data_IF_917781533855
#
_entry.id   IF_917781533855
#
_cell.length_a   1.000
_cell.length_b   1.000
_cell.length_c   1.000
_cell.angle_alpha   90.00
_cell.angle_beta   90.00
_cell.angle_gamma   90.00
#
_symmetry.space_group_name_H-M   'P 1'
#
loop_
_entity.id
_entity.type
_entity.pdbx_description
1 polymer ?
#
# COMPACT_ATOMS: atom_id res chain seq x y z
N UNK A 1 -30.21 11.81 -4.49
CA UNK A 1 -29.58 12.13 -2.93
C UNK A 1 -30.00 11.18 -2.38
N UNK A 2 -29.51 10.71 -0.96
CA UNK A 2 -29.61 9.60 -0.15
C UNK A 2 -31.24 10.07 0.57
N UNK A 3 -31.85 8.78 0.60
CA UNK A 3 -33.17 8.81 1.57
C UNK A 3 -32.90 9.08 3.22
N UNK A 4 -33.19 9.87 3.50
CA UNK A 4 -33.60 10.13 5.24
C UNK A 4 -33.56 8.99 6.00
N UNK A 5 -34.79 7.80 5.68
CA UNK A 5 -35.59 6.87 6.08
C UNK A 5 -34.38 5.55 6.23
N UNK A 6 -33.66 5.34 5.13
CA UNK A 6 -32.74 4.31 5.13
C UNK A 6 -31.34 5.19 5.68
N UNK A 7 -31.03 6.19 6.03
CA UNK A 7 -30.20 6.59 6.63
C UNK A 7 -29.58 6.04 8.24
N UNK A 8 -31.39 6.67 8.56
CA UNK A 8 -31.53 6.24 9.99
C UNK A 8 -31.66 5.02 10.23
N UNK A 9 -32.26 3.73 9.20
CA UNK A 9 -32.11 2.42 9.45
C UNK A 9 -30.90 1.97 9.40
N UNK A 10 -29.68 2.22 8.71
CA UNK A 10 -28.71 2.31 8.86
C UNK A 10 -27.77 2.75 9.77
N UNK A 11 -28.21 3.63 10.78
CA UNK A 11 -27.39 4.19 12.09
C UNK A 11 -27.97 3.31 13.35
N UNK A 12 -29.46 2.79 13.52
CA UNK A 12 -29.77 1.47 14.02
C UNK A 12 -30.09 0.39 13.48
N UNK A 13 -28.68 0.06 13.17
CA UNK A 13 -28.18 -1.09 12.31
C UNK A 13 -29.60 -2.09 12.06
N UNK A 14 -30.54 -1.86 11.47
CA UNK A 14 -31.32 -2.16 11.08
C UNK A 14 -31.48 -1.86 9.33
N UNK A 15 -30.44 -1.91 8.55
CA UNK A 15 -30.46 -1.60 7.22
C UNK A 15 -31.52 -2.64 6.59
N UNK A 16 -32.60 -2.23 6.14
CA UNK A 16 -33.56 -3.59 4.89
C UNK A 16 -32.61 -3.51 3.68
N UNK A 17 -32.98 -4.85 3.39
CA UNK A 17 -32.09 -5.21 1.91
C UNK A 17 -32.38 -3.98 0.90
N UNK A 18 -33.93 -3.38 1.02
CA UNK A 18 -34.62 -2.47 0.33
C UNK A 18 -33.52 -1.03 0.20
N UNK A 19 -33.54 -0.33 1.68
CA UNK A 19 -32.68 0.17 1.72
C UNK A 19 -31.36 0.11 1.13
N UNK A 20 -30.70 -0.77 1.67
CA UNK A 20 -29.03 -0.71 1.02
C UNK A 20 -28.60 -0.76 -0.63
N UNK A 21 -30.46 -1.47 -1.04
CA UNK A 21 -30.07 -1.05 -3.01
C UNK A 21 -30.15 0.18 -2.82
N UNK A 22 -31.16 1.14 -2.26
CA UNK A 22 -31.50 2.64 -2.14
C UNK A 22 -30.09 3.60 -2.09
N UNK A 23 -29.05 2.73 -1.14
CA UNK A 23 -28.30 4.13 -0.88
C UNK A 23 -26.91 3.31 -1.90
N UNK A 24 -26.83 1.92 -1.92
CA UNK A 24 -26.25 1.74 -4.08
C UNK A 24 -26.23 2.89 -4.89
N UNK A 25 -27.61 2.59 -4.98
CA UNK A 25 -28.09 3.01 -6.15
C UNK A 25 -27.86 5.32 -5.68
N UNK A 26 -28.22 5.78 -5.27
CA UNK A 26 -27.17 6.89 -4.66
C UNK A 26 -25.96 7.11 -5.09
N UNK A 27 -25.44 5.76 -4.44
CA UNK A 27 -23.80 6.29 -4.66
C UNK A 27 -23.43 5.86 -6.04
N UNK A 28 -24.04 5.13 -6.75
CA UNK A 28 -23.98 5.01 -8.47
C UNK A 28 -24.28 6.14 -8.83
N UNK A 29 -25.43 6.74 -8.68
CA UNK A 29 -26.01 8.15 -9.43
C UNK A 29 -24.97 9.15 -9.12
N UNK A 30 -23.76 9.25 -7.88
CA UNK A 30 -23.23 10.32 -7.79
C UNK A 30 -22.11 10.51 -8.88
N UNK A 31 -21.70 8.59 -8.55
CA UNK A 31 -20.25 8.45 -9.62
C UNK A 31 -20.28 8.84 -10.94
N UNK A 32 -21.68 8.79 -11.60
CA UNK A 32 -22.05 8.77 -13.21
C UNK A 32 -21.91 10.69 -13.09
N UNK A 33 -22.54 11.48 -12.34
CA UNK A 33 -23.22 12.73 -11.55
C UNK A 33 -21.74 13.45 -11.75
N UNK A 34 -20.55 12.95 -11.13
CA UNK A 34 -19.21 13.50 -10.62
C UNK A 34 -18.26 13.00 -11.99
N UNK A 35 -18.51 12.31 -12.27
CA UNK A 35 -17.63 11.87 -13.39
C UNK A 35 -16.31 10.98 -12.67
N UNK A 36 -16.80 10.31 -11.73
CA UNK A 36 -15.74 9.72 -10.61
C UNK A 36 -15.11 8.89 -11.47
N UNK A 37 -13.70 8.55 -11.69
CA UNK A 37 -13.06 7.49 -11.98
C UNK A 37 -12.90 6.01 -11.28
N UNK A 38 -12.62 4.73 -12.33
CA UNK A 38 -12.89 3.65 -11.14
C UNK A 38 -11.54 3.56 -10.45
N UNK A 39 -10.50 3.89 -10.26
CA UNK A 39 -9.86 3.82 -9.71
C UNK A 39 -9.58 3.95 -8.89
N UNK A 40 -10.38 4.89 -7.84
CA UNK A 40 -11.01 4.89 -6.69
C UNK A 40 -10.96 3.30 -5.91
N UNK A 41 -11.67 2.64 -6.59
CA UNK A 41 -12.40 1.11 -6.28
C UNK A 41 -10.49 0.26 -6.05
N UNK A 42 -10.42 -0.53 -4.93
CA UNK A 42 -9.53 -0.99 -4.53
C UNK A 42 -9.07 -1.67 -5.42
N UNK A 43 -10.03 -2.79 -6.50
CA UNK A 43 -9.97 -4.07 -7.16
C UNK A 43 -9.41 -4.05 -8.29
N UNK A 44 -8.62 -4.46 -8.30
CA UNK A 44 -7.30 -4.46 -9.60
C UNK A 44 -7.98 -4.93 -11.13
N UNK A 45 -8.73 -4.26 -11.43
CA UNK A 45 -10.32 -4.28 -12.80
C UNK A 45 -9.55 -3.40 -13.65
N UNK A 46 -8.91 -3.77 -14.84
CA UNK A 46 -8.18 -3.19 -15.53
C UNK A 46 -9.12 -2.40 -16.64
N UNK A 47 -10.76 -2.39 -16.89
CA UNK A 47 -11.51 -2.48 -17.24
C UNK A 47 -12.20 -1.01 -16.92
N UNK A 48 -12.16 0.18 -17.81
CA UNK A 48 -12.60 1.77 -17.76
C UNK A 48 -14.24 2.27 -17.48
N UNK A 49 -14.94 1.05 -17.71
CA UNK A 49 -16.35 0.71 -16.93
C UNK A 49 -16.69 0.59 -16.05
N UNK A 50 -17.37 1.21 -14.70
CA UNK A 50 -17.88 0.78 -14.00
C UNK A 50 -19.32 -0.49 -14.17
N UNK A 51 -19.08 -1.53 -13.34
CA UNK A 51 -19.71 -2.19 -13.57
C UNK A 51 -20.69 -2.51 -11.82
N UNK A 52 -21.51 -3.28 -11.97
CA UNK A 52 -22.41 -3.48 -10.62
C UNK A 52 -21.94 -3.72 -9.36
N UNK A 53 -20.78 -4.71 -9.51
CA UNK A 53 -20.01 -4.93 -8.42
C UNK A 53 -19.20 -4.06 -8.29
N UNK A 54 -18.61 -3.14 -8.99
CA UNK A 54 -17.82 -1.89 -8.95
C UNK A 54 -18.72 -1.03 -7.66
N UNK A 55 -19.74 -0.92 -7.99
CA UNK A 55 -20.31 0.41 -7.07
C UNK A 55 -20.79 -0.33 -5.64
N UNK A 56 -21.34 -1.87 -5.83
CA UNK A 56 -21.11 -2.45 -4.69
C UNK A 56 -20.03 -2.49 -3.89
N UNK A 57 -18.53 -2.75 -4.26
CA UNK A 57 -17.19 -2.54 -3.94
C UNK A 57 -17.04 -0.73 -2.93
N UNK A 58 -17.50 -0.14 -4.15
CA UNK A 58 -16.94 1.43 -3.12
C UNK A 58 -18.31 1.60 -2.52
N UNK A 59 -19.59 1.18 -2.20
CA UNK A 59 -20.29 1.20 -0.87
C UNK A 59 -19.89 1.23 0.19
N UNK A 60 -19.31 -0.47 -0.32
CA UNK A 60 -18.70 -1.08 1.32
C UNK A 60 -17.52 -0.68 1.82
N UNK A 61 -16.62 -0.15 0.75
CA UNK A 61 -15.41 0.75 1.17
C UNK A 61 -15.33 1.92 2.04
N UNK A 62 -16.82 2.73 1.35
CA UNK A 62 -17.57 3.72 2.12
C UNK A 62 -17.72 3.39 3.67
N UNK A 63 -18.68 2.39 3.84
CA UNK A 63 -19.08 2.08 5.16
C UNK A 63 -18.22 1.68 5.92
N UNK A 64 -17.23 0.90 5.51
CA UNK A 64 -15.96 0.72 6.32
C UNK A 64 -14.80 1.95 6.88
N UNK A 65 -14.81 3.07 5.93
CA UNK A 65 -14.01 4.28 5.87
C UNK A 65 -14.98 4.84 6.85
N UNK A 66 -16.21 5.17 7.00
CA UNK A 66 -17.27 5.62 7.85
C UNK A 66 -17.25 4.92 9.30
N UNK A 67 -17.15 4.29 9.36
CA UNK A 67 -16.79 2.97 10.56
C UNK A 67 -15.21 3.78 11.31
N UNK A 68 -14.46 3.23 10.32
CA UNK A 68 -13.27 3.24 11.20
C UNK A 68 -12.44 4.26 11.48
N UNK A 69 -13.49 5.53 10.71
CA UNK A 69 -12.95 7.10 11.19
C UNK A 69 -14.23 7.69 12.20
N UNK A 70 -14.83 7.29 12.60
CA UNK A 70 -15.75 7.24 13.96
C UNK A 70 -16.36 8.34 13.25
N UNK A 71 -17.21 8.44 12.07
CA UNK A 71 -17.52 9.46 10.40
C UNK A 71 -18.96 9.71 11.71
N UNK A 72 -19.41 8.51 12.39
CA UNK A 72 -21.15 8.76 12.53
C UNK A 72 -21.30 8.97 13.95
N UNK A 73 -20.51 9.27 14.89
CA UNK A 73 -20.27 9.61 16.72
C UNK A 73 -21.06 10.90 16.60
N UNK A 74 -21.22 12.01 16.09
CA UNK A 74 -22.30 13.10 16.48
C UNK A 74 -23.44 13.34 15.49
N UNK A 75 -23.93 12.01 14.44
CA UNK A 75 -24.38 11.97 13.33
C UNK A 75 -26.50 12.45 14.33
N UNK A 76 -26.43 12.09 15.26
CA UNK A 76 -27.17 12.51 16.49
C UNK A 76 -27.83 13.76 16.29
N UNK A 77 -26.69 14.63 16.58
CA UNK A 77 -26.82 16.22 16.60
C UNK A 77 -27.30 17.24 15.28
N UNK A 78 -27.44 16.13 14.02
CA UNK A 78 -27.28 16.78 12.70
C UNK A 78 -29.51 16.44 12.90
N UNK A 79 -30.01 17.91 12.49
CA UNK A 79 -31.06 17.64 12.17
C UNK A 79 -31.70 16.53 10.93
N UNK A 80 -32.71 16.46 11.10
CA UNK A 80 -33.05 15.40 10.17
C UNK A 80 -33.31 15.69 8.59
N UNK A 81 -33.01 16.99 8.31
CA UNK A 81 -33.59 17.67 7.35
C UNK A 81 -32.29 17.74 6.57
N UNK A 82 -31.34 18.25 6.86
CA UNK A 82 -30.02 17.82 6.83
C UNK A 82 -29.14 16.63 6.68
N UNK A 83 -29.84 15.70 7.19
CA UNK A 83 -29.07 14.31 7.29
C UNK A 83 -28.61 13.71 5.90
N UNK A 84 -29.53 13.69 4.78
CA UNK A 84 -29.21 13.13 3.24
C UNK A 84 -27.42 13.72 3.04
N UNK A 85 -27.83 15.46 3.33
CA UNK A 85 -26.66 16.37 3.07
C UNK A 85 -25.54 15.86 3.25
N UNK A 86 -25.37 15.75 5.17
CA UNK A 86 -24.66 15.31 5.30
C UNK A 86 -23.64 14.11 5.18
N UNK A 87 -24.50 13.34 4.88
CA UNK A 87 -24.20 11.51 4.16
C UNK A 87 -23.95 11.87 3.21
N UNK A 88 -23.55 12.73 2.34
CA UNK A 88 -23.54 13.14 0.85
C UNK A 88 -22.10 13.71 0.79
N UNK A 89 -22.06 14.61 1.93
CA UNK A 89 -21.03 15.51 2.06
C UNK A 89 -19.76 14.24 2.42
N UNK A 90 -20.26 13.56 3.66
CA UNK A 90 -18.91 12.25 3.95
C UNK A 90 -18.65 11.69 2.63
N UNK A 91 -19.48 10.83 1.49
CA UNK A 91 -19.14 10.28 0.64
C UNK A 91 -18.15 10.89 -0.25
N UNK A 92 -18.14 12.25 -0.54
CA UNK A 92 -17.47 13.16 -1.51
C UNK A 92 -16.27 13.28 -0.59
N UNK A 93 -16.12 13.56 0.67
CA UNK A 93 -14.94 13.60 1.23
C UNK A 93 -14.14 12.00 1.16
N UNK A 94 -14.78 11.15 1.14
CA UNK A 94 -14.20 9.77 1.17
C UNK A 94 -13.68 9.67 0.12
N UNK A 95 -14.30 9.80 -1.42
CA UNK A 95 -13.53 9.76 -2.29
C UNK A 95 -13.00 10.84 -3.00
N UNK A 96 -12.77 11.94 -2.29
CA UNK A 96 -11.54 13.09 -2.28
C UNK A 96 -10.43 12.82 -1.43
N UNK A 97 -10.32 11.76 -0.44
CA UNK A 97 -9.39 10.96 0.08
C UNK A 97 -8.64 10.03 -0.58
N UNK A 98 -9.51 8.81 -1.45
CA UNK A 98 -9.20 7.89 -2.12
C UNK A 98 -8.45 8.36 -3.24
N UNK A 99 -8.99 9.77 -4.08
CA UNK A 99 -8.59 10.30 -5.16
C UNK A 99 -7.33 10.39 -4.90
N UNK A 100 -6.79 11.36 -4.00
CA UNK A 100 -6.21 12.01 -3.13
C UNK A 100 -4.66 10.83 -2.90
N UNK A 101 -5.13 9.72 -1.94
CA UNK A 101 -4.23 8.26 -1.51
C UNK A 101 -3.74 7.64 -3.46
N UNK A 102 -4.49 7.56 -4.23
CA UNK A 102 -4.24 7.07 -5.83
C UNK A 102 -2.99 7.79 -6.34
N UNK A 103 -3.65 9.34 -6.22
CA UNK A 103 -2.69 10.49 -6.72
C UNK A 103 -1.31 10.67 -6.24
N UNK A 104 -1.63 10.19 -4.71
CA UNK A 104 -0.10 9.73 -3.82
C UNK A 104 1.06 8.89 -4.32
N UNK A 105 0.07 7.29 -5.05
CA UNK A 105 0.87 6.47 -5.59
C UNK A 105 0.99 6.39 -7.15
N UNK A 106 0.61 7.04 -7.91
CA UNK A 106 1.40 7.82 -9.12
C UNK A 106 2.41 8.56 -9.34
N UNK A 107 2.11 8.98 -7.92
CA UNK A 107 3.45 9.90 -7.87
C UNK A 107 3.15 11.60 -8.23
N UNK A 108 4.30 12.55 -8.42
CA UNK A 108 3.71 13.79 -9.21
C UNK A 108 3.67 13.73 -10.11
N UNK A 109 2.69 14.81 -10.88
CA UNK A 109 2.56 15.18 -12.30
C UNK A 109 4.02 15.58 -12.56
N UNK A 110 3.96 15.64 -14.58
CA UNK A 110 4.98 16.03 -15.03
C UNK A 110 4.83 17.46 -14.70
N UNK A 111 3.80 18.40 -15.20
CA UNK A 111 3.67 19.56 -15.02
C UNK A 111 4.10 20.30 -13.99
N UNK A 112 3.89 19.55 -12.56
CA UNK A 112 3.84 19.70 -11.57
C UNK A 112 5.20 19.67 -10.80
N UNK A 113 6.22 18.56 -11.18
CA UNK A 113 7.27 18.36 -11.42
C UNK A 113 8.07 19.81 -12.05
N UNK A 114 7.64 19.84 -13.32
CA UNK A 114 8.51 21.27 -14.32
C UNK A 114 8.26 22.50 -13.27
N UNK A 115 7.68 22.68 -12.68
CA UNK A 115 6.93 23.88 -12.14
C UNK A 115 7.55 24.52 -10.83
N UNK A 116 7.75 23.12 -9.91
CA UNK A 116 8.77 22.53 -9.16
C UNK A 116 10.32 23.00 -9.48
N UNK A 117 10.79 22.52 -10.52
CA UNK A 117 12.25 22.47 -11.10
C UNK A 117 12.46 23.78 -11.61
N UNK A 118 11.55 24.75 -11.73
CA UNK A 118 11.72 26.04 -12.45
C UNK A 118 11.05 26.99 -11.39
N UNK A 119 10.51 26.48 -9.95
CA UNK A 119 10.48 27.51 -8.81
C UNK A 119 12.33 27.23 -8.16
N UNK A 120 12.78 26.03 -8.01
CA UNK A 120 13.82 26.03 -7.10
C UNK A 120 15.08 26.54 -8.19
N UNK A 121 15.05 26.22 -9.72
CA UNK A 121 16.13 26.90 -10.21
C UNK A 121 16.01 28.49 -9.81
N UNK A 122 14.92 29.07 -10.09
CA UNK A 122 14.91 31.03 -9.53
C UNK A 122 15.51 30.99 -8.14
N UNK A 123 15.12 30.40 -7.33
CA UNK A 123 15.63 30.76 -5.80
C UNK A 123 17.01 30.32 -5.53
N UNK A 124 17.48 29.07 -6.06
CA UNK A 124 18.43 28.25 -5.30
C UNK A 124 19.82 28.44 -6.07
N UNK A 125 19.46 28.07 -7.89
CA UNK A 125 20.63 28.78 -8.95
C UNK A 125 21.03 30.02 -9.37
N UNK A 126 22.02 29.92 -10.08
CA UNK A 126 22.10 31.09 -10.87
C UNK A 126 21.72 30.09 -12.34
N UNK A 127 20.94 31.03 -12.66
CA UNK A 127 20.72 30.30 -14.15
C UNK A 127 21.57 30.99 -15.21
N UNK A 128 22.50 30.20 -16.38
CA UNK A 128 22.78 31.06 -17.36
C UNK A 128 22.19 30.71 -18.33
N UNK A 129 22.12 31.62 -19.80
CA UNK A 129 21.49 31.25 -20.72
C UNK A 129 22.85 31.14 -21.94
N UNK A 130 22.77 30.17 -22.57
CA UNK A 130 23.60 29.70 -23.65
C UNK A 130 23.07 29.10 -24.96
N UNK A 131 23.45 29.68 -25.88
CA UNK A 131 22.79 29.26 -27.02
C UNK A 131 21.39 29.29 -27.36
N UNK A 132 20.44 30.35 -25.95
CA UNK A 132 19.60 30.68 -26.44
C UNK A 132 18.35 29.90 -25.29
N UNK A 133 19.37 29.23 -25.11
CA UNK A 133 18.36 27.68 -23.81
C UNK A 133 18.84 28.47 -21.89
N UNK A 134 18.81 28.23 -21.72
CA UNK A 134 18.74 28.48 -20.26
C UNK A 134 19.24 27.22 -19.22
N UNK A 135 20.71 27.39 -18.98
CA UNK A 135 21.60 26.16 -17.80
C UNK A 135 21.82 26.57 -16.49
N UNK A 136 21.73 25.49 -15.57
CA UNK A 136 22.34 25.82 -14.53
C UNK A 136 23.27 24.87 -14.10
N UNK A 137 24.34 25.67 -13.34
CA UNK A 137 25.49 24.91 -12.83
C UNK A 137 25.25 24.56 -11.16
N UNK A 138 25.43 22.90 -10.87
CA UNK A 138 25.44 22.88 -9.42
C UNK A 138 27.17 23.21 -9.07
N UNK A 139 26.05 23.63 -7.45
CA UNK A 139 27.49 24.32 -6.27
C UNK A 139 29.16 23.92 -6.67
N UNK A 140 29.11 22.59 -6.78
CA UNK A 140 30.05 21.68 -6.44
C UNK A 140 30.93 21.87 -7.93
N UNK A 141 30.10 21.93 -9.28
CA UNK A 141 30.50 21.37 -10.45
C UNK A 141 31.70 22.05 -10.77
N UNK A 142 32.93 21.23 -11.27
CA UNK A 142 34.40 22.01 -11.29
C UNK A 142 34.52 22.59 -13.06
N UNK A 143 33.74 21.52 -13.69
CA UNK A 143 34.07 21.46 -14.97
C UNK A 143 33.23 22.59 -15.96
N UNK A 144 33.64 23.25 -17.04
CA UNK A 144 32.59 24.28 -17.84
C UNK A 144 32.04 23.47 -18.98
N UNK A 145 31.59 21.76 -18.41
CA UNK A 145 31.27 21.30 -19.84
C UNK A 145 29.52 21.53 -19.78
N UNK A 146 28.88 21.38 -20.88
CA UNK A 146 27.80 21.93 -21.25
C UNK A 146 26.54 20.58 -21.43
N UNK A 147 26.09 20.76 -20.25
CA UNK A 147 25.08 18.95 -20.93
C UNK A 147 23.93 18.86 -21.05
N UNK A 148 23.39 18.45 -22.30
CA UNK A 148 21.92 18.61 -22.39
C UNK A 148 21.05 17.38 -22.45
N UNK A 149 21.67 16.22 -22.31
CA UNK A 149 21.12 15.08 -21.99
C UNK A 149 21.43 14.44 -20.52
N UNK A 150 20.82 13.88 -20.23
CA UNK A 150 20.86 13.36 -18.58
C UNK A 150 20.80 11.95 -18.38
N UNK A 151 20.41 11.04 -19.60
CA UNK A 151 20.24 9.66 -19.56
C UNK A 151 21.02 8.85 -18.99
N UNK A 152 22.12 9.21 -18.99
CA UNK A 152 23.61 8.44 -18.66
C UNK A 152 23.81 8.58 -17.47
N UNK A 153 23.49 10.00 -16.77
CA UNK A 153 23.61 10.08 -15.21
C UNK A 153 22.80 9.51 -14.62
N UNK A 154 21.41 9.36 -14.98
CA UNK A 154 19.76 9.11 -14.20
C UNK A 154 20.33 7.30 -14.38
N UNK A 155 20.39 6.78 -15.68
CA UNK A 155 20.40 5.00 -15.67
C UNK A 155 20.99 4.41 -14.69
N UNK A 156 21.65 4.90 -13.83
CA UNK A 156 22.63 4.41 -12.60
C UNK A 156 22.36 5.05 -11.11
N UNK A 157 21.35 6.22 -11.19
CA UNK A 157 20.23 7.01 -9.77
C UNK A 157 19.84 6.01 -9.17
N UNK A 158 18.67 6.35 -7.87
CA UNK A 158 18.10 5.51 -7.40
C UNK A 158 17.13 6.34 -7.47
N UNK A 159 16.09 5.51 -7.50
CA UNK A 159 14.63 6.17 -7.98
C UNK A 159 14.27 6.85 -6.40
N UNK A 160 13.18 7.83 -6.24
CA UNK A 160 12.61 8.10 -4.87
C UNK A 160 11.85 7.81 -4.97
N UNK A 161 11.12 7.28 -3.54
CA UNK A 161 10.41 6.82 -2.98
C UNK A 161 9.07 7.89 -3.08
N UNK A 162 7.77 7.57 -3.41
CA UNK A 162 7.16 8.81 -2.58
C UNK A 162 5.80 8.11 -1.99
N UNK A 163 5.45 8.03 -1.19
CA UNK A 163 4.49 7.58 -0.32
C UNK A 163 3.58 8.58 0.23
N UNK A 164 2.10 7.72 0.64
CA UNK A 164 0.81 8.47 1.00
C UNK A 164 0.95 9.67 1.85
N UNK A 165 2.12 9.66 2.79
CA UNK A 165 2.52 10.32 3.93
C UNK A 165 3.41 11.72 3.29
N UNK A 166 3.86 11.70 1.92
CA UNK A 166 4.54 12.86 1.69
C UNK A 166 3.60 14.32 1.13
N UNK A 167 3.99 14.89 1.79
CA UNK A 167 2.91 16.12 1.95
C UNK A 167 3.42 17.20 0.79
N UNK A 168 4.29 17.19 0.89
CA UNK A 168 5.46 18.25 0.29
C UNK A 168 6.11 17.58 -0.88
N UNK A 169 5.98 17.90 -1.90
CA UNK A 169 7.22 17.39 -2.84
C UNK A 169 7.82 18.53 -3.23
N UNK A 170 8.58 19.63 -2.97
CA UNK A 170 9.51 20.38 -3.30
C UNK A 170 10.73 20.25 -2.28
N UNK A 171 10.71 19.54 -1.43
CA UNK A 171 11.82 19.02 -0.98
C UNK A 171 12.57 18.13 -1.55
N UNK A 172 12.04 16.88 -2.06
CA UNK A 172 12.14 15.48 -2.49
C UNK A 172 12.65 15.97 -3.98
N UNK A 173 12.14 17.11 -4.56
CA UNK A 173 12.08 17.26 -6.10
C UNK A 173 13.81 18.32 -5.83
N UNK A 174 13.82 19.40 -4.75
CA UNK A 174 15.43 19.59 -4.37
C UNK A 174 16.58 18.95 -4.59
N UNK A 175 15.65 17.53 -3.57
CA UNK A 175 17.16 16.74 -3.47
C UNK A 175 17.74 15.87 -4.47
N UNK A 176 16.66 15.03 -5.75
CA UNK A 176 16.93 14.95 -6.88
C UNK A 176 17.87 15.44 -8.06
N UNK A 177 17.18 17.18 -7.53
CA UNK A 177 17.95 17.81 -8.00
C UNK A 177 19.57 18.38 -7.91
N UNK A 178 19.88 18.12 -7.04
CA UNK A 178 20.70 18.38 -6.26
C UNK A 178 22.11 17.07 -6.58
N UNK A 179 21.44 15.69 -6.28
CA UNK A 179 22.18 14.60 -6.67
C UNK A 179 22.30 14.61 -8.35
N UNK A 180 21.43 14.76 -9.29
CA UNK A 180 21.70 15.26 -10.48
C UNK A 180 22.73 15.87 -11.07
N UNK A 181 22.54 16.99 -10.44
CA UNK A 181 23.53 18.50 -10.46
C UNK A 181 25.29 17.99 -10.24
N UNK A 182 25.10 17.60 -8.72
CA UNK A 182 26.27 16.52 -8.37
C UNK A 182 27.16 15.57 -9.24
N UNK A 183 26.42 14.54 -9.93
CA UNK A 183 26.65 13.40 -10.60
C UNK A 183 26.93 13.83 -11.96
N UNK A 184 26.18 15.12 -12.65
CA UNK A 184 26.85 15.48 -13.90
C UNK A 184 27.96 16.39 -14.24
N UNK A 185 28.35 17.09 -12.79
CA UNK A 185 29.70 18.09 -13.20
C UNK A 185 29.76 18.92 -14.45
N UNK A 186 28.97 19.52 -14.01
CA UNK A 186 28.91 20.86 -15.43
C UNK A 186 27.65 21.47 -15.47
N UNK A 187 27.20 22.46 -16.35
CA UNK A 187 26.17 23.40 -16.39
C UNK A 187 25.12 22.51 -17.77
N UNK A 188 23.77 22.46 -16.63
CA UNK A 188 23.04 21.26 -17.14
C UNK A 188 21.42 22.08 -17.59
N UNK A 189 20.98 21.70 -18.58
CA UNK A 189 20.14 21.97 -19.60
C UNK A 189 18.52 22.04 -18.63
N UNK A 190 18.01 23.09 -18.01
CA UNK A 190 16.89 23.40 -17.26
C UNK A 190 15.68 22.18 -17.50
N UNK A 191 15.53 22.20 -18.89
CA UNK A 191 14.14 21.22 -19.72
C UNK A 191 14.57 20.26 -19.19
N UNK A 192 15.65 19.30 -19.56
CA UNK A 192 16.40 18.29 -19.22
C UNK A 192 16.51 17.78 -17.77
N UNK A 193 16.42 18.34 -16.91
CA UNK A 193 16.54 18.61 -15.41
C UNK A 193 14.97 17.96 -15.27
N UNK A 194 14.16 18.83 -15.34
CA UNK A 194 12.14 18.30 -15.14
C UNK A 194 12.57 17.19 -15.36
N UNK A 195 12.68 16.51 -17.08
CA UNK A 195 12.61 15.41 -17.83
C UNK A 195 13.09 14.23 -16.32
N UNK A 196 14.57 14.36 -16.21
CA UNK A 196 15.60 13.54 -15.27
C UNK A 196 14.82 13.34 -13.73
N UNK A 197 14.05 14.45 -13.09
CA UNK A 197 13.62 14.08 -11.93
C UNK A 197 12.06 14.21 -11.84
N UNK A 198 11.75 13.90 -13.03
CA UNK A 198 10.50 13.22 -13.26
C UNK A 198 10.52 11.74 -13.63
N UNK A 199 11.66 11.33 -14.35
CA UNK A 199 11.78 10.02 -14.95
C UNK A 199 12.82 9.62 -12.75
N UNK A 200 13.23 10.00 -12.19
CA UNK A 200 13.46 9.38 -10.89
C UNK A 200 12.08 9.32 -9.69
N UNK A 201 11.30 10.40 -10.12
CA UNK A 201 10.67 9.91 -9.52
C UNK A 201 8.93 9.28 -9.56
N UNK A 202 9.17 8.31 -10.94
CA UNK A 202 8.21 7.89 -11.42
C UNK A 202 8.58 6.67 -10.31
N UNK A 203 7.08 6.63 -10.04
CA UNK A 203 6.40 5.29 -9.11
C UNK A 203 6.42 3.87 -9.42
N UNK A 204 6.26 4.17 -11.31
CA UNK A 204 6.04 2.89 -11.93
C UNK A 204 6.99 1.85 -11.74
N UNK A 205 8.41 2.24 -11.11
CA UNK A 205 9.94 1.51 -10.89
C UNK A 205 9.35 0.73 -9.64
N UNK A 206 8.35 1.20 -8.60
CA UNK A 206 8.30 0.47 -7.52
C UNK A 206 7.35 -0.39 -7.62
N UNK A 207 6.21 -0.38 -8.94
CA UNK A 207 4.65 -1.09 -8.69
C UNK A 207 4.86 -2.41 -8.98
N UNK A 208 6.27 -3.03 -9.71
CA UNK A 208 6.74 -4.19 -10.02
C UNK A 208 7.32 -5.19 -8.48
N UNK A 209 7.36 -4.25 -7.44
CA UNK A 209 7.71 -4.81 -6.41
C UNK A 209 6.50 -5.56 -5.98
N UNK A 210 5.24 -5.19 -5.78
CA UNK A 210 4.23 -5.93 -5.62
C UNK A 210 3.27 -6.78 -5.90
N UNK A 211 4.42 -7.27 -7.05
CA UNK A 211 4.19 -8.55 -8.09
C UNK A 211 5.50 -9.56 -8.25
N UNK A 212 5.52 -10.31 -7.11
CA UNK A 212 6.44 -11.38 -7.14
C UNK A 212 5.24 -12.04 -7.73
N UNK A 213 4.25 -12.03 -8.39
CA UNK A 213 5.12 -13.56 -9.09
C UNK A 213 6.08 -13.65 -8.88
N UNK A 214 6.12 -15.37 -8.17
CA UNK A 214 6.73 -16.37 -8.57
C UNK A 214 7.66 -16.21 -8.97
N UNK A 215 9.15 -15.37 -8.70
CA UNK A 215 10.13 -15.36 -8.66
C UNK A 215 10.81 -17.02 -8.12
N UNK A 216 10.45 -18.05 -8.82
CA UNK A 216 11.37 -19.13 -8.66
C UNK A 216 12.92 -18.42 -8.32
N UNK A 217 12.92 -18.79 -7.80
CA UNK A 217 14.53 -19.10 -6.55
C UNK A 217 14.53 -20.29 -6.40
N UNK A 218 15.11 -20.71 -7.26
CA UNK A 218 15.72 -21.93 -6.95
C UNK A 218 16.18 -22.43 -5.58
N UNK A 219 14.96 -22.29 -4.73
CA UNK A 219 15.00 -22.37 -3.03
C UNK A 219 16.41 -23.31 -3.02
N UNK A 220 17.40 -22.29 -2.84
CA UNK A 220 18.49 -23.21 -1.69
C UNK A 220 17.98 -22.79 -0.35
N UNK A 221 17.83 -24.13 -0.16
CA UNK A 221 17.86 -24.04 1.62
C UNK A 221 18.83 -23.71 1.87
N UNK A 222 18.56 -22.39 2.64
CA UNK A 222 19.37 -21.78 3.48
C UNK A 222 19.46 -22.53 4.95
N UNK A 223 20.57 -23.33 5.15
CA UNK A 223 21.20 -24.19 5.39
C UNK A 223 21.25 -23.37 7.20
N UNK A 224 20.98 -22.12 7.11
CA UNK A 224 21.35 -21.21 8.59
C UNK A 224 20.09 -22.06 9.82
N UNK A 225 19.10 -22.36 9.29
CA UNK A 225 17.91 -22.87 10.67
C UNK A 225 17.55 -24.05 10.40
N UNK A 226 18.27 -25.11 9.60
CA UNK A 226 17.87 -26.11 10.22
C UNK A 226 18.47 -27.15 10.69
N UNK A 227 19.55 -26.38 12.01
CA UNK A 227 19.46 -27.34 13.75
C UNK A 227 18.16 -26.50 14.28
N UNK A 228 18.28 -25.49 14.37
CA UNK A 228 17.01 -25.06 15.11
C UNK A 228 15.73 -25.68 15.16
N UNK A 229 14.77 -25.77 13.48
CA UNK A 229 13.91 -26.26 13.29
C UNK A 229 14.22 -27.78 13.22
N UNK A 230 15.07 -28.55 13.18
CA UNK A 230 15.21 -29.96 13.44
C UNK A 230 14.99 -29.74 15.29
N UNK A 231 15.26 -29.42 15.87
CA UNK A 231 15.41 -29.28 17.37
C UNK A 231 13.82 -29.11 17.88
N UNK A 232 13.01 -27.75 16.77
CA UNK A 232 11.67 -27.44 17.40
C UNK A 232 10.53 -29.13 16.85
N UNK A 233 11.26 -29.30 15.74
CA UNK A 233 10.65 -30.89 15.14
C UNK A 233 10.41 -32.11 15.67
N UNK A 234 11.57 -32.12 17.05
CA UNK A 234 11.96 -32.77 17.49
C UNK A 234 10.42 -33.72 18.57
N UNK A 235 10.09 -34.73 18.36
CA UNK A 235 9.12 -35.02 18.55
C UNK A 235 7.51 -34.87 18.49
N UNK A 236 7.90 -33.92 17.17
CA UNK A 236 6.12 -33.74 16.46
C UNK A 236 5.53 -34.88 15.78
N UNK A 237 4.90 -35.18 15.65
CA UNK A 237 3.99 -36.12 15.33
C UNK A 237 3.33 -35.16 13.82
N UNK A 238 3.12 -36.39 12.78
CA UNK A 238 2.61 -35.68 11.12
C UNK A 238 0.95 -34.87 11.59
N UNK A 239 -0.01 -35.27 13.04
CA UNK A 239 -0.93 -34.75 13.47
C UNK A 239 -0.75 -33.63 13.76
N UNK A 240 -0.24 -33.99 14.69
CA UNK A 240 0.23 -32.32 15.34
C UNK A 240 0.97 -31.13 14.64
N UNK A 241 1.67 -31.68 13.38
CA UNK A 241 2.46 -30.51 12.56
C UNK A 241 1.42 -30.51 11.37
N UNK A 242 0.06 -30.56 11.11
CA UNK A 242 -0.92 -30.56 10.52
C UNK A 242 -1.89 -29.11 11.98
N UNK A 243 -1.87 -29.84 12.84
CA UNK A 243 -2.64 -28.88 13.52
C UNK A 243 -2.07 -27.84 13.99
N UNK A 244 -0.61 -27.76 14.11
CA UNK A 244 0.32 -26.28 14.16
C UNK A 244 0.38 -25.26 12.94
N UNK A 245 0.04 -25.94 11.59
CA UNK A 245 0.09 -25.80 10.08
C UNK A 245 -1.09 -24.77 10.22
N UNK A 246 -2.16 -25.09 10.49
CA UNK A 246 -4.00 -24.83 10.18
C UNK A 246 -3.87 -23.95 11.79
N UNK A 247 -3.30 -24.18 12.95
CA UNK A 247 -3.56 -22.75 13.82
C UNK A 247 -2.65 -21.98 14.31
N UNK A 248 -1.28 -21.71 13.85
CA UNK A 248 -0.08 -20.91 13.93
C UNK A 248 -0.30 -20.30 11.97
N UNK A 249 -0.22 -21.03 11.29
CA UNK A 249 1.09 -20.48 9.84
C UNK A 249 -0.55 -19.93 8.87
N UNK A 250 -1.94 -20.05 8.96
CA UNK A 250 -3.22 -19.97 8.02
C UNK A 250 -3.48 -18.52 7.55
N UNK A 251 -3.50 -18.00 6.61
CA UNK A 251 -2.89 -16.77 5.93
C UNK A 251 -4.77 -16.21 5.66
N UNK A 252 -5.87 -16.78 6.05
CA UNK A 252 -7.02 -16.80 6.16
C UNK A 252 -8.27 -16.73 6.59
N UNK A 253 -7.75 -17.11 7.65
CA UNK A 253 -9.51 -17.66 8.78
C UNK A 253 -8.59 -18.22 10.38
N UNK A 254 -9.27 -17.51 11.39
CA UNK A 254 -9.22 -17.58 12.64
C UNK A 254 -9.99 -18.92 13.11
N UNK A 255 -9.19 -20.23 12.90
CA UNK A 255 -9.83 -21.81 13.08
C UNK A 255 -9.87 -21.72 14.60
N UNK A 256 -11.09 -21.97 15.18
CA UNK A 256 -11.36 -21.65 16.30
C UNK A 256 -10.65 -23.32 16.90
N UNK A 257 -10.50 -22.79 18.25
CA UNK A 257 -9.74 -23.96 18.97
C UNK A 257 -10.73 -25.52 18.99
N UNK A 258 -11.98 -24.94 18.92
CA UNK A 258 -13.21 -25.85 19.23
C UNK A 258 -13.19 -26.54 18.09
N UNK A 259 -13.29 -26.13 16.57
CA UNK A 259 -13.24 -26.77 15.45
C UNK A 259 -11.81 -27.44 15.27
N UNK A 260 -10.74 -27.18 15.75
CA UNK A 260 -9.58 -28.67 15.81
C UNK A 260 -9.90 -29.80 16.47
N UNK A 261 -10.83 -29.44 18.07
CA UNK A 261 -10.79 -30.16 19.07
C UNK A 261 -12.17 -31.26 18.16
N UNK A 262 -12.90 -30.85 17.31
CA UNK A 262 -13.78 -31.42 16.85
C UNK A 262 -13.15 -32.00 15.46
N UNK A 263 -12.41 -31.78 14.86
CA UNK A 263 -11.56 -32.36 13.30
C UNK A 263 -10.79 -33.43 13.82
N UNK A 264 -10.17 -33.26 14.90
CA UNK A 264 -8.59 -34.39 15.18
C UNK A 264 -9.10 -35.08 16.36
N UNK A 265 -10.18 -34.89 16.85
CA UNK A 265 -11.09 -35.75 18.33
C UNK A 265 -9.83 -35.99 19.09
N UNK A 266 -9.38 -34.75 19.74
CA UNK A 266 -8.55 -34.14 20.86
C UNK A 266 -9.13 -32.97 21.90
N UNK A 267 -9.24 -33.43 23.15
CA UNK A 267 -9.45 -32.98 23.48
C UNK A 267 -8.99 -31.22 23.73
N UNK A 268 -10.40 -30.04 23.61
CA UNK A 268 -9.46 -28.46 23.18
C UNK A 268 -8.19 -28.14 24.45
N UNK A 269 -8.41 -28.54 25.64
CA UNK A 269 -7.41 -28.14 26.48
C UNK A 269 -6.10 -29.18 26.25
N UNK A 270 -6.24 -29.97 25.43
CA UNK A 270 -4.64 -30.36 25.33
C UNK A 270 -4.47 -30.08 24.25
N UNK A 271 -5.35 -29.72 23.14
CA UNK A 271 -4.96 -28.91 21.74
C UNK A 271 -4.33 -27.69 22.37
N UNK A 272 -5.08 -26.69 23.45
CA UNK A 272 -4.71 -25.71 23.82
C UNK A 272 -2.86 -25.83 24.40
N UNK A 273 -2.64 -27.26 25.22
CA UNK A 273 -1.26 -26.63 25.71
C UNK A 273 -0.30 -27.23 25.12
N UNK A 274 -0.53 -28.03 24.19
CA UNK A 274 0.25 -28.19 22.69
C UNK A 274 0.92 -27.24 22.08
N UNK A 275 0.15 -26.24 21.37
CA UNK A 275 -0.07 -25.01 21.03
C UNK A 275 0.91 -24.12 22.00
N UNK A 276 0.66 -24.10 22.77
CA UNK A 276 1.49 -23.32 23.88
C UNK A 276 2.84 -23.81 24.28
N UNK A 277 3.15 -24.98 24.05
CA UNK A 277 4.34 -25.82 24.54
C UNK A 277 4.98 -25.43 22.82
N UNK A 278 4.59 -25.50 21.65
CA UNK A 278 4.85 -25.40 20.38
C UNK A 278 5.18 -24.11 20.38
N UNK A 279 4.85 -23.10 21.04
CA UNK A 279 5.19 -21.68 20.98
C UNK A 279 5.78 -21.10 21.84
N UNK A 280 6.09 -21.92 23.01
CA UNK A 280 7.03 -21.37 23.74
C UNK A 280 8.31 -22.40 23.18
N UNK A 281 8.44 -23.27 22.70
CA UNK A 281 9.86 -24.08 22.24
C UNK A 281 9.96 -23.00 20.86
N UNK A 282 9.30 -22.47 20.26
CA UNK A 282 9.45 -21.57 19.16
C UNK A 282 10.67 -20.02 19.93
N UNK A 283 9.95 -20.10 20.56
CA UNK A 283 10.57 -18.40 21.44
C UNK A 283 12.22 -19.04 22.08
N UNK A 284 12.26 -20.23 22.46
CA UNK A 284 13.04 -20.70 23.55
C UNK A 284 14.32 -20.73 22.90
N UNK A 285 13.99 -21.52 21.26
CA UNK A 285 14.83 -22.26 20.36
C UNK A 285 15.70 -21.07 19.11
N UNK A 286 14.84 -20.20 18.94
CA UNK A 286 15.58 -19.34 18.17
C UNK A 286 14.98 -17.52 18.73
N UNK A 287 15.67 -16.88 18.58
CA UNK A 287 16.02 -15.10 18.83
C UNK A 287 16.42 -14.42 17.17
N UNK A 288 15.34 -14.05 16.58
CA UNK A 288 15.57 -13.30 15.42
C UNK A 288 16.22 -11.96 15.64
N UNK A 289 17.83 -12.26 14.71
CA UNK A 289 18.19 -10.82 14.80
C UNK A 289 17.80 -9.72 14.07
N UNK A 290 16.86 -9.50 13.11
CA UNK A 290 15.94 -8.56 12.97
C UNK A 290 14.40 -9.11 12.04
N UNK A 291 13.69 -8.34 11.69
CA UNK A 291 12.06 -8.48 11.39
C UNK A 291 12.29 -9.86 10.14
N UNK A 292 12.93 -9.55 9.17
CA UNK A 292 13.23 -9.81 7.74
C UNK A 292 13.78 -11.76 8.13
N UNK A 293 14.74 -11.67 9.08
CA UNK A 293 15.34 -12.74 9.44
C UNK A 293 14.32 -13.94 10.60
N UNK A 294 13.11 -13.25 11.01
CA UNK A 294 12.25 -13.82 12.03
C UNK A 294 11.09 -14.03 10.74
N UNK A 295 10.60 -13.64 9.89
CA UNK A 295 9.86 -13.65 8.76
C UNK A 295 10.34 -15.50 8.01
N UNK A 296 12.00 -15.00 7.72
CA UNK A 296 12.67 -16.29 7.09
C UNK A 296 12.58 -17.78 7.93
N UNK A 297 12.61 -17.46 9.56
CA UNK A 297 12.56 -18.66 9.71
C UNK A 297 10.92 -18.94 10.08
N UNK A 298 9.90 -18.06 10.33
CA UNK A 298 8.96 -18.78 10.57
C UNK A 298 8.34 -19.40 9.08
N UNK A 299 8.78 -18.82 8.06
CA UNK A 299 8.59 -19.48 6.76
C UNK A 299 8.88 -20.56 6.23
N UNK A 300 10.74 -20.91 6.58
CA UNK A 300 10.99 -22.31 6.73
C UNK A 300 10.64 -23.09 7.49
N UNK A 301 10.20 -22.85 8.65
CA UNK A 301 9.51 -23.54 9.68
C UNK A 301 8.32 -24.19 9.59
N UNK A 302 7.82 -23.54 8.74
CA UNK A 302 6.49 -23.79 8.52
C UNK A 302 6.24 -24.58 7.29
N UNK A 303 7.41 -24.37 6.27
CA UNK A 303 7.58 -25.22 5.31
C UNK A 303 8.34 -26.88 5.35
N UNK A 304 8.53 -26.88 6.38
CA UNK A 304 9.65 -28.42 7.58
C UNK A 304 8.27 -29.01 8.29
N UNK A 305 7.25 -28.04 8.83
CA UNK A 305 5.86 -28.70 9.19
C UNK A 305 4.97 -29.06 7.76
N UNK A 306 4.87 -28.54 6.93
CA UNK A 306 4.53 -29.07 5.44
C UNK A 306 4.80 -30.20 5.05
N UNK A 307 6.08 -30.75 5.05
CA UNK A 307 7.26 -32.15 4.73
C UNK A 307 6.52 -33.42 5.71
N UNK A 308 6.90 -32.71 7.12
CA UNK A 308 6.34 -33.66 7.94
C UNK A 308 5.14 -33.45 8.15
N UNK A 309 3.74 -33.47 7.77
CA UNK A 309 2.39 -32.87 7.64
C UNK A 309 1.84 -34.40 6.41
N UNK A 310 2.77 -34.29 5.15
CA UNK A 310 2.64 -34.81 4.39
C UNK A 310 2.40 -36.61 4.74
#
# INVERSE_FOLDING_TARGET
MFKEEYILDLLSGRLTQKGYASIVSSIATMVRRYQWQKSIVVSNNSDLNWSKDDYLELSQQFFEWIISNDKLKYIDKVPYDYLSYYFTQMLVSFVSNRIKEEQQKNGISFQKCKDLVLTICKEDYVVTSHLGQDYILGNDASNDKWIANLDDVIRYMVHYPITEHTKQFKPIVKLAMEDILVSADGYVLIDSIADAVFNLLDQTSFSNIDTESEIGFVYQQDLKYDSEIKEILHGVSSVEARIYLEYIFQDGGQVSLSELSDRYNIPKSTIHNKIDEFKKKIFTTYIPENENDGIAFLKNLANSLDELSK
#
